data_IF_240723148020
#
_entry.id   IF_240723148020
#
_cell.length_a   1.000
_cell.length_b   1.000
_cell.length_c   1.000
_cell.angle_alpha   90.00
_cell.angle_beta   90.00
_cell.angle_gamma   90.00
#
_symmetry.space_group_name_H-M   'P 1'
#
loop_
_entity.id
_entity.type
_entity.pdbx_description
1 polymer ?
#
# COMPACT_ATOMS: atom_id res chain seq x y z
N UNK A 1 2.40 23.83 31.76
CA UNK A 1 1.88 22.92 30.79
C UNK A 1 2.67 22.50 29.76
N UNK A 2 3.45 21.41 29.68
CA UNK A 2 4.87 20.68 29.06
C UNK A 2 3.95 20.95 27.47
N UNK A 3 4.48 21.34 26.18
CA UNK A 3 4.00 20.69 24.94
C UNK A 3 4.16 20.03 24.69
N UNK A 4 3.14 19.08 24.01
CA UNK A 4 3.49 17.92 23.07
C UNK A 4 4.12 18.55 21.54
N UNK A 5 5.22 17.86 21.16
CA UNK A 5 5.81 17.80 20.06
C UNK A 5 5.97 16.60 19.21
N UNK A 6 5.61 16.61 18.32
CA UNK A 6 5.61 15.66 17.34
C UNK A 6 6.57 15.30 16.62
N UNK A 7 6.70 14.25 16.81
CA UNK A 7 8.20 13.55 16.35
C UNK A 7 8.06 13.14 14.69
N UNK A 8 9.49 13.26 14.36
CA UNK A 8 9.39 12.22 12.82
C UNK A 8 8.74 11.00 12.84
N UNK A 9 8.68 9.63 13.93
CA UNK A 9 8.54 8.88 14.19
C UNK A 9 6.98 8.89 14.25
N UNK A 10 6.37 10.04 14.91
CA UNK A 10 4.74 9.72 14.79
C UNK A 10 4.07 10.23 13.09
N UNK A 11 5.03 11.00 12.95
CA UNK A 11 4.45 11.51 11.90
C UNK A 11 4.50 10.60 10.41
N UNK A 12 5.58 9.58 10.63
CA UNK A 12 5.48 8.52 9.67
C UNK A 12 4.69 7.23 10.15
N UNK A 13 4.28 7.13 11.35
CA UNK A 13 3.11 6.24 11.90
C UNK A 13 1.71 6.62 11.38
N UNK A 14 1.66 7.83 11.79
CA UNK A 14 0.17 8.81 10.91
C UNK A 14 0.24 8.00 9.27
N UNK A 15 1.27 8.08 8.85
CA UNK A 15 1.31 8.26 7.26
C UNK A 15 0.67 7.34 6.72
N UNK A 16 1.35 6.24 7.86
CA UNK A 16 1.23 4.32 7.36
C UNK A 16 -0.53 4.12 7.95
N UNK A 17 -0.98 4.91 9.22
CA UNK A 17 -2.39 4.58 9.60
C UNK A 17 -3.48 5.30 8.35
N UNK A 18 -2.86 6.54 7.59
CA UNK A 18 -3.54 6.84 6.92
C UNK A 18 -4.01 5.93 5.57
N UNK A 19 -2.28 5.47 5.26
CA UNK A 19 -2.53 4.66 4.30
C UNK A 19 -3.40 3.61 4.36
N UNK A 20 -3.44 2.99 5.64
CA UNK A 20 -4.24 1.46 5.83
C UNK A 20 -5.63 1.80 6.07
N UNK A 21 -6.05 2.84 6.54
CA UNK A 21 -7.30 3.42 6.81
C UNK A 21 -8.40 3.13 6.15
N UNK A 22 -8.66 1.82 4.93
CA UNK A 22 -9.44 1.72 3.73
C UNK A 22 -9.24 0.37 3.70
N UNK A 23 -10.18 -0.48 3.89
CA UNK A 23 -10.60 -1.61 4.10
C UNK A 23 -10.16 -2.72 2.83
N UNK A 24 -10.12 -1.90 1.37
CA UNK A 24 -9.64 -2.37 0.21
C UNK A 24 -7.95 -2.26 0.44
N UNK A 25 -7.55 -1.51 0.81
CA UNK A 25 -6.16 -1.39 1.53
C UNK A 25 -5.02 -2.61 2.18
N UNK A 26 -6.29 -2.50 3.55
CA UNK A 26 -5.66 -3.74 4.22
C UNK A 26 -5.80 -4.79 3.43
N UNK A 27 -7.08 -5.25 2.73
CA UNK A 27 -7.11 -6.96 1.91
C UNK A 27 -5.81 -6.69 0.92
N UNK A 28 -5.22 -5.96 0.72
CA UNK A 28 -4.25 -5.76 -0.53
C UNK A 28 -2.84 -6.09 0.29
N UNK A 29 -2.62 -5.19 1.50
CA UNK A 29 -1.55 -5.60 2.13
C UNK A 29 -1.40 -6.93 3.16
N UNK A 30 -2.80 -7.59 3.02
CA UNK A 30 -2.89 -9.39 4.25
C UNK A 30 -2.25 -9.59 2.84
N UNK A 31 -2.91 -9.83 1.49
CA UNK A 31 -2.38 -10.60 0.19
C UNK A 31 -0.98 -10.48 -0.07
N UNK A 32 -0.35 -9.02 -0.50
CA UNK A 32 1.07 -9.52 -0.73
C UNK A 32 1.91 -9.60 0.49
N UNK A 33 1.01 -9.94 1.97
CA UNK A 33 2.05 -10.65 2.79
C UNK A 33 1.94 -12.02 3.16
N UNK A 34 1.42 -12.71 2.58
CA UNK A 34 1.33 -13.80 2.04
C UNK A 34 2.41 -14.58 1.18
N UNK A 35 2.50 -13.55 0.76
CA UNK A 35 3.36 -13.87 -0.82
C UNK A 35 5.32 -12.93 -0.99
N UNK A 36 5.88 -13.65 -1.43
CA UNK A 36 7.19 -12.87 -1.40
C UNK A 36 7.56 -11.59 -2.43
N UNK A 37 6.42 -12.06 -3.32
CA UNK A 37 6.37 -11.26 -4.53
C UNK A 37 4.79 -11.38 -5.27
N UNK A 38 4.30 -10.17 -5.89
CA UNK A 38 3.34 -10.38 -6.49
C UNK A 38 3.45 -9.13 -7.62
N UNK A 39 2.36 -9.81 -9.01
CA UNK A 39 2.22 -8.75 -9.88
C UNK A 39 0.91 -8.46 -9.89
N UNK A 40 1.26 -7.09 -10.81
CA UNK A 40 -0.47 -6.37 -10.74
C UNK A 40 -1.88 -7.24 -10.70
N UNK A 41 -1.14 -8.08 -12.46
CA UNK A 41 -2.46 -8.91 -12.55
C UNK A 41 -2.51 -9.65 -11.53
N UNK A 42 -2.05 -10.58 -10.77
CA UNK A 42 -2.61 -11.05 -9.69
C UNK A 42 -3.53 -10.07 -8.30
N UNK A 43 -3.08 -9.17 -8.11
CA UNK A 43 -3.55 -8.42 -7.64
C UNK A 43 -5.27 -7.90 -7.58
N UNK A 44 -5.06 -7.75 -9.37
CA UNK A 44 -6.14 -7.24 -9.91
C UNK A 44 -7.29 -8.52 -10.09
N UNK A 45 -6.77 -9.44 -10.07
CA UNK A 45 -7.64 -10.85 -10.25
C UNK A 45 -8.33 -11.01 -8.85
N UNK A 46 -7.69 -10.91 -8.01
CA UNK A 46 -8.38 -11.52 -6.51
C UNK A 46 -9.35 -10.10 -6.06
N UNK A 47 -9.18 -9.05 -6.40
CA UNK A 47 -9.95 -7.73 -6.33
C UNK A 47 -10.97 -7.72 -7.44
N UNK A 48 -12.36 -7.54 -7.17
CA UNK A 48 -13.73 -7.38 -7.94
C UNK A 48 -13.25 -5.83 -8.28
N UNK A 49 -12.97 -4.89 -8.32
CA UNK A 49 -12.85 -3.80 -8.76
C UNK A 49 -11.46 -3.47 -9.77
N UNK A 50 -11.85 -2.11 -10.36
CA UNK A 50 -11.68 -1.79 -11.52
C UNK A 50 -9.74 -1.42 -11.51
N UNK A 51 -9.17 -1.84 -12.55
CA UNK A 51 -7.71 -1.96 -12.98
C UNK A 51 -7.12 -0.27 -11.77
N UNK A 52 -7.94 0.70 -12.68
CA UNK A 52 -7.54 2.36 -11.88
C UNK A 52 -7.53 2.66 -10.76
N UNK A 53 -8.78 1.88 -9.70
CA UNK A 53 -8.83 1.45 -8.97
C UNK A 53 -8.19 0.99 -7.89
N UNK A 54 -7.63 -0.79 -8.25
CA UNK A 54 -6.45 -1.14 -7.73
C UNK A 54 -5.04 -0.58 -7.79
N UNK A 55 -4.68 -0.01 -9.14
CA UNK A 55 -3.72 1.25 -9.15
C UNK A 55 -3.58 2.05 -7.95
N UNK A 56 -4.32 2.94 -8.33
CA UNK A 56 -4.58 4.04 -6.85
C UNK A 56 -4.60 3.55 -5.67
N UNK A 57 -5.00 2.44 -5.18
CA UNK A 57 -4.57 1.90 -4.16
C UNK A 57 -3.13 1.52 -3.71
N UNK A 58 -2.70 1.03 -4.93
CA UNK A 58 -1.38 0.48 -4.56
C UNK A 58 -0.21 1.61 -4.84
N UNK A 59 -0.37 3.07 -5.39
CA UNK A 59 0.15 4.06 -5.33
C UNK A 59 0.04 4.84 -4.30
N UNK A 60 -0.83 4.49 -3.47
CA UNK A 60 -1.00 5.28 -1.81
C UNK A 60 -0.15 4.67 -0.97
N UNK A 61 -0.62 3.27 -0.81
CA UNK A 61 0.57 2.36 -0.42
C UNK A 61 2.13 2.57 -0.48
N UNK A 62 2.48 2.74 -1.51
CA UNK A 62 3.54 2.50 -1.77
C UNK A 62 4.50 4.04 -1.73
N UNK A 63 3.59 5.32 -1.23
CA UNK A 63 4.21 6.55 -1.30
C UNK A 63 4.12 6.62 0.13
N UNK A 64 3.40 5.90 1.11
CA UNK A 64 3.33 6.10 2.57
C UNK A 64 4.82 4.95 2.89
N UNK A 65 5.21 4.37 2.11
CA UNK A 65 6.36 3.33 2.53
C UNK A 65 5.99 2.04 2.88
N UNK A 66 4.88 1.51 2.48
CA UNK A 66 4.40 0.09 3.41
C UNK A 66 4.51 -0.79 2.42
N UNK A 67 4.64 -0.33 1.09
CA UNK A 67 4.93 -1.40 0.02
C UNK A 67 6.14 -0.98 -0.87
N UNK A 68 6.91 -1.37 -1.63
CA UNK A 68 7.52 -1.62 -2.88
C UNK A 68 7.08 -1.81 -4.21
N UNK A 69 7.50 -0.99 -4.97
CA UNK A 69 6.98 -1.71 -6.61
C UNK A 69 8.17 -1.45 -7.46
N UNK A 70 8.31 -2.48 -8.22
CA UNK A 70 9.62 -2.77 -9.28
C UNK A 70 8.87 -2.86 -11.04
N UNK A 71 9.37 -2.17 -11.45
CA UNK A 71 8.57 -2.60 -13.18
C UNK A 71 9.46 -3.20 -13.93
N UNK A 72 9.21 -4.65 -13.86
CA UNK A 72 9.62 -5.60 -15.18
C UNK A 72 9.15 -5.94 -15.84
N UNK A 73 9.34 -4.83 -17.15
CA UNK A 73 8.58 -4.88 -18.50
C UNK A 73 8.18 -6.13 -18.91
N UNK A 74 6.72 -6.27 -19.43
CA UNK A 74 5.73 -5.86 -19.34
C UNK A 74 4.74 -5.51 -17.85
N UNK A 75 5.37 -6.32 -17.33
CA UNK A 75 4.85 -6.43 -15.58
C UNK A 75 5.21 -5.37 -14.77
N UNK A 76 4.08 -5.23 -13.89
CA UNK A 76 5.04 -4.36 -12.82
C UNK A 76 4.58 -5.50 -11.36
N UNK A 77 5.91 -5.43 -10.65
CA UNK A 77 5.98 -5.97 -9.54
C UNK A 77 5.51 -5.50 -7.87
N UNK A 78 4.84 -6.04 -6.71
CA UNK A 78 5.32 -5.68 -5.45
C UNK A 78 6.12 -6.35 -4.77
#
# INVERSE_FOLDING_TARGET
MAKIEITPEQERLARFAKAMGHPTRIAILRFLAQRNECFFGDIHEVLSIAKATVSQHLSELKEAGLIQGTIEPPKVKY
#
